data_IF_749536298480
#
_entry.id   IF_749536298480
#
_cell.length_a   1.000
_cell.length_b   1.000
_cell.length_c   1.000
_cell.angle_alpha   90.00
_cell.angle_beta   90.00
_cell.angle_gamma   90.00
#
_symmetry.space_group_name_H-M   'P 1'
#
loop_
_entity.id
_entity.type
_entity.pdbx_description
1 polymer ?
#
# COMPACT_ATOMS: atom_id res chain seq x y z
N UNK A 1 -14.06 2.25 -22.16
CA UNK A 1 -13.56 2.62 -20.82
C UNK A 1 -12.32 3.71 -21.43
N UNK A 2 -12.20 4.56 -20.58
CA UNK A 2 -10.82 5.26 -20.92
C UNK A 2 -9.42 4.60 -20.86
N UNK A 3 -8.83 4.30 -22.00
CA UNK A 3 -7.03 3.86 -21.70
C UNK A 3 -6.47 4.29 -20.37
N UNK A 4 -6.56 5.17 -19.92
CA UNK A 4 -5.75 5.41 -18.96
C UNK A 4 -6.44 4.81 -17.42
N UNK A 5 -7.56 4.63 -17.90
CA UNK A 5 -8.11 3.67 -16.37
C UNK A 5 -7.80 1.97 -16.67
N UNK A 6 -7.65 1.78 -17.65
CA UNK A 6 -7.04 0.27 -18.13
C UNK A 6 -5.38 0.30 -17.54
N UNK A 7 -4.66 1.30 -17.72
CA UNK A 7 -3.40 1.20 -17.37
C UNK A 7 -3.25 1.80 -15.81
N UNK A 8 -3.80 2.35 -15.39
CA UNK A 8 -4.10 2.77 -13.77
C UNK A 8 -4.21 0.98 -13.21
N UNK A 9 -5.30 0.46 -13.46
CA UNK A 9 -4.97 -0.66 -13.17
C UNK A 9 -4.54 -1.50 -12.80
N UNK A 10 -3.18 -1.53 -14.18
CA UNK A 10 -2.01 -2.78 -14.21
C UNK A 10 -1.29 -1.79 -13.44
N UNK A 11 -1.01 -0.79 -13.19
CA UNK A 11 -0.34 -0.39 -12.63
C UNK A 11 -0.35 -0.66 -11.02
N UNK A 12 -1.62 -0.81 -10.18
CA UNK A 12 -1.84 -0.98 -9.04
C UNK A 12 -1.27 -2.70 -9.18
N UNK A 13 -1.78 -3.00 -9.64
CA UNK A 13 -1.63 -4.67 -9.96
C UNK A 13 -0.44 -5.02 -10.16
N UNK A 14 0.67 -4.24 -10.98
CA UNK A 14 1.87 -4.60 -10.90
C UNK A 14 2.97 -4.15 -9.76
N UNK A 15 3.01 -2.56 -8.82
CA UNK A 15 2.97 -2.16 -7.77
C UNK A 15 2.77 -3.77 -6.74
N UNK A 16 1.56 -4.30 -6.67
CA UNK A 16 0.98 -5.33 -5.73
C UNK A 16 1.74 -6.15 -6.20
N UNK A 17 2.59 -6.62 -6.80
CA UNK A 17 3.46 -7.89 -7.05
C UNK A 17 4.65 -7.49 -6.67
N UNK A 18 5.26 -6.13 -7.42
CA UNK A 18 6.57 -5.93 -7.15
C UNK A 18 6.55 -6.21 -5.40
N UNK A 19 5.76 -5.76 -4.32
CA UNK A 19 6.08 -5.93 -3.21
C UNK A 19 6.45 -7.02 -2.60
N UNK A 20 6.16 -8.44 -3.54
CA UNK A 20 6.54 -9.67 -3.24
C UNK A 20 8.03 -9.68 -3.22
N UNK A 21 8.87 -8.80 -4.13
CA UNK A 21 10.04 -9.39 -4.22
C UNK A 21 10.87 -7.79 -3.70
N UNK A 22 10.17 -7.23 -2.88
CA UNK A 22 11.08 -6.06 -2.25
C UNK A 22 11.46 -6.38 -1.05
N UNK A 23 12.79 -5.71 -0.57
CA UNK A 23 13.40 -5.79 0.42
C UNK A 23 13.16 -4.65 1.56
N UNK A 24 13.41 -4.50 2.52
CA UNK A 24 13.64 -2.70 3.42
C UNK A 24 14.25 -1.92 3.05
N UNK A 25 15.43 -2.51 2.16
CA UNK A 25 16.62 -1.28 1.22
C UNK A 25 16.05 -0.95 0.18
N UNK A 26 14.80 -1.83 -0.63
CA UNK A 26 14.80 -1.53 -2.05
C UNK A 26 13.57 -0.83 -1.91
N UNK A 27 12.12 -0.99 -0.75
CA UNK A 27 11.13 -0.42 -0.96
C UNK A 27 11.16 1.10 -1.07
N UNK A 28 11.86 2.35 -0.67
CA UNK A 28 12.18 3.19 -0.87
C UNK A 28 11.77 3.32 -2.99
N UNK A 29 13.02 3.06 -3.66
CA UNK A 29 13.06 2.97 -5.13
C UNK A 29 11.72 2.33 -5.64
N UNK A 30 11.12 1.43 -4.53
CA UNK A 30 9.40 0.55 -5.29
C UNK A 30 8.98 1.86 -5.35
N UNK A 31 8.24 2.26 -4.29
CA UNK A 31 7.28 3.33 -4.09
C UNK A 31 7.63 4.73 -5.15
N UNK A 32 9.06 5.04 -5.34
CA UNK A 32 9.28 6.08 -6.17
C UNK A 32 8.99 6.14 -7.60
N UNK A 33 8.34 4.32 -7.92
CA UNK A 33 8.15 4.17 -9.55
C UNK A 33 6.76 4.38 -9.61
N UNK A 34 6.06 4.32 -8.84
CA UNK A 34 4.52 4.04 -8.71
C UNK A 34 3.97 5.48 -7.84
N UNK A 35 4.32 5.88 -7.09
CA UNK A 35 4.02 7.15 -6.28
C UNK A 35 4.41 8.91 -6.74
N UNK A 36 3.68 9.36 -6.94
CA UNK A 36 4.03 11.08 -7.09
C UNK A 36 4.74 11.21 -5.75
N UNK A 37 5.91 12.04 -5.47
CA UNK A 37 6.78 12.63 -4.52
C UNK A 37 5.49 13.53 -3.69
N UNK A 38 4.31 14.13 -4.20
CA UNK A 38 3.55 15.23 -3.10
C UNK A 38 2.88 14.23 -2.71
N UNK A 39 2.42 12.90 -2.88
CA UNK A 39 1.88 12.00 -2.42
C UNK A 39 1.04 12.31 -1.08
N UNK A 40 -0.69 12.03 -0.85
CA UNK A 40 -1.17 12.27 0.10
C UNK A 40 -1.88 11.12 0.67
N UNK A 41 -1.50 10.51 1.44
CA UNK A 41 -1.73 9.03 1.84
C UNK A 41 -2.24 9.26 3.47
N UNK A 42 -3.92 8.51 3.56
CA UNK A 42 -4.59 8.43 4.48
C UNK A 42 -4.76 7.13 4.94
N UNK A 43 -4.81 6.81 6.20
CA UNK A 43 -4.54 5.50 6.78
C UNK A 43 -5.12 5.63 8.36
N UNK A 44 -4.74 4.23 9.14
CA UNK A 44 -5.20 4.54 10.14
C UNK A 44 -4.42 5.10 11.45
N UNK A 45 -4.85 5.02 12.39
CA UNK A 45 -3.63 4.93 13.47
C UNK A 45 -2.68 4.13 13.83
N UNK A 46 -1.64 4.43 13.88
CA UNK A 46 -1.18 6.00 14.61
C UNK A 46 -0.49 7.02 13.35
N UNK A 47 -0.51 6.10 12.06
CA UNK A 47 -0.35 7.04 10.99
C UNK A 47 -0.91 8.16 10.79
N UNK A 48 -2.31 7.58 10.64
CA UNK A 48 -3.08 9.14 10.28
C UNK A 48 -3.30 9.57 9.06
N UNK A 49 -2.27 10.81 8.13
CA UNK A 49 -2.43 11.24 7.38
C UNK A 49 -0.31 11.80 7.11
N UNK A 50 -0.45 10.73 6.44
CA UNK A 50 1.34 11.32 5.71
C UNK A 50 1.60 12.40 4.38
N UNK A 51 2.22 12.58 4.80
CA UNK A 51 2.18 14.07 3.52
C UNK A 51 3.56 13.96 3.16
N UNK A 52 3.74 13.62 1.53
CA UNK A 52 5.10 13.23 0.89
C UNK A 52 5.25 11.72 0.82
N UNK A 53 6.09 11.59 -0.24
CA UNK A 53 6.47 10.71 -0.68
C UNK A 53 7.71 9.56 0.80
N UNK A 54 8.42 10.50 1.18
CA UNK A 54 9.52 10.76 2.15
C UNK A 54 8.60 9.72 3.39
N UNK A 55 7.33 10.27 3.55
CA UNK A 55 7.01 10.14 4.94
C UNK A 55 6.29 9.21 4.47
N UNK A 56 5.44 8.73 3.58
CA UNK A 56 5.03 6.96 3.49
C UNK A 56 6.44 6.14 3.61
N UNK A 57 7.08 6.42 3.06
CA UNK A 57 8.71 5.31 3.05
C UNK A 57 8.75 4.90 4.52
N UNK A 58 9.26 6.36 5.02
CA UNK A 58 9.49 6.28 6.63
C UNK A 58 8.61 6.04 7.76
N UNK A 59 7.61 6.11 7.44
CA UNK A 59 6.56 5.72 8.39
C UNK A 59 5.36 4.31 8.38
N UNK A 60 5.28 3.85 6.85
CA UNK A 60 4.44 3.40 6.72
C UNK A 60 5.25 1.75 6.17
N UNK A 61 5.83 2.06 4.89
CA UNK A 61 6.31 0.90 4.17
C UNK A 61 7.72 0.21 4.68
N UNK A 62 8.69 1.22 5.25
CA UNK A 62 9.38 0.62 5.82
C UNK A 62 9.58 -0.35 6.90
N UNK A 63 8.49 0.45 8.07
CA UNK A 63 8.61 -0.47 9.50
C UNK A 63 7.34 -1.18 8.66
N UNK A 64 6.70 -1.16 8.01
CA UNK A 64 5.77 -2.59 7.78
C UNK A 64 6.75 -3.56 7.21
N UNK A 65 7.46 -3.66 5.59
CA UNK A 65 8.49 -4.52 5.64
C UNK A 65 9.29 -4.99 6.39
N UNK A 66 9.82 -3.96 7.46
CA UNK A 66 11.11 -4.74 8.49
C UNK A 66 9.75 -5.57 9.40
N UNK A 67 8.97 -5.83 9.35
CA UNK A 67 7.90 -6.35 10.38
C UNK A 67 7.70 -7.49 9.81
N UNK A 68 7.35 -7.67 8.65
CA UNK A 68 6.75 -9.02 7.80
C UNK A 68 8.26 -8.97 6.62
N UNK A 69 9.27 -9.56 6.74
CA UNK A 69 10.16 -9.04 5.44
C UNK A 69 10.09 -10.19 4.31
N UNK A 70 8.94 -11.32 4.15
CA UNK A 70 8.53 -11.86 2.99
C UNK A 70 7.27 -11.25 3.49
N UNK A 71 6.50 -9.86 2.89
CA UNK A 71 5.38 -9.48 3.02
C UNK A 71 4.79 -9.95 1.32
N UNK A 72 3.63 -10.42 1.25
CA UNK A 72 3.08 -10.29 0.18
C UNK A 72 1.80 -9.18 0.17
N UNK A 73 1.54 -8.44 -0.99
CA UNK A 73 0.24 -7.65 -0.88
C UNK A 73 -0.77 -8.51 -1.95
N UNK A 74 -1.54 -9.47 -1.65
CA UNK A 74 -3.01 -10.09 -2.59
C UNK A 74 -4.01 -9.30 -2.57
N UNK A 75 -4.27 -8.88 -3.96
CA UNK A 75 -5.76 -8.28 -4.14
C UNK A 75 -6.39 -9.22 -4.31
N UNK A 76 -7.83 -9.07 -4.14
CA UNK A 76 -9.24 -10.04 -4.15
C UNK A 76 -9.98 -9.25 -5.06
N UNK A 77 -10.10 -7.87 -5.17
CA UNK A 77 -11.12 -7.35 -5.92
C UNK A 77 -10.12 -6.42 -6.51
N UNK A 78 -10.43 -5.86 -7.80
CA UNK A 78 -9.44 -4.36 -8.34
C UNK A 78 -10.31 -3.90 -9.33
N UNK A 79 -10.62 -2.43 -9.20
CA UNK A 79 -11.18 -2.21 -10.19
C UNK A 79 -11.09 -0.59 -10.56
N UNK A 80 -11.58 0.19 -11.56
CA UNK A 80 -11.16 1.48 -11.51
C UNK A 80 -12.60 2.24 -11.79
N UNK A 81 -12.69 3.53 -11.85
CA UNK A 81 -13.64 4.42 -12.42
C UNK A 81 -12.99 6.06 -12.16
N UNK A 82 -14.45 6.77 -12.02
CA UNK A 82 -14.67 8.25 -12.20
C UNK A 82 -15.14 8.12 -10.77
N UNK A 83 -15.08 9.89 -9.86
CA UNK A 83 -15.12 10.18 -9.28
C UNK A 83 -14.88 11.62 -8.72
N UNK A 84 -16.03 12.44 -9.41
CA UNK A 84 -15.56 13.98 -8.90
C UNK A 84 -14.69 14.26 -10.01
N UNK A 85 -14.25 14.06 -11.44
CA UNK A 85 -13.17 14.43 -12.39
C UNK A 85 -12.29 13.87 -11.86
N UNK A 86 -12.00 12.87 -11.44
CA UNK A 86 -10.34 12.27 -11.12
C UNK A 86 -11.05 10.84 -11.05
N UNK A 87 -9.32 10.33 -11.52
CA UNK A 87 -9.76 8.76 -12.00
C UNK A 87 -8.78 7.83 -10.71
N UNK A 88 -10.09 7.01 -10.06
CA UNK A 88 -9.35 6.37 -8.93
C UNK A 88 -9.40 4.74 -9.39
N UNK A 89 -8.57 4.20 -8.54
CA UNK A 89 -8.23 2.70 -8.69
C UNK A 89 -8.45 2.25 -7.02
N UNK A 90 -8.94 0.93 -6.95
CA UNK A 90 -9.65 0.22 -5.81
C UNK A 90 -9.41 -1.14 -5.48
N UNK A 91 -9.34 -1.25 -4.53
CA UNK A 91 -8.81 -2.48 -4.40
C UNK A 91 -9.07 -3.35 -3.08
N UNK A 92 -8.96 -4.37 -2.59
CA UNK A 92 -9.10 -5.18 -1.41
C UNK A 92 -8.54 -6.01 -1.30
N UNK A 93 -8.00 -6.92 -0.34
CA UNK A 93 -7.22 -8.15 -0.63
C UNK A 93 -7.14 -8.01 1.43
N UNK A 94 -5.74 -9.01 1.48
CA UNK A 94 -4.49 -8.78 2.35
C UNK A 94 -3.33 -8.75 2.06
N UNK A 95 -2.27 -8.40 2.98
CA UNK A 95 -1.30 -8.22 3.40
C UNK A 95 -0.99 -9.88 4.16
N UNK A 96 -0.10 -10.36 3.44
CA UNK A 96 0.36 -11.67 4.08
C UNK A 96 2.26 -12.08 4.44
N UNK A 97 2.15 -11.83 5.89
CA UNK A 97 3.98 -12.00 6.07
C UNK A 97 3.71 -12.42 6.93
N UNK A 98 4.48 -13.08 7.53
CA UNK A 98 5.63 -13.98 9.21
C UNK A 98 5.93 -12.68 9.50
N UNK A 99 5.07 -12.65 10.80
CA UNK A 99 5.20 -10.97 11.91
C UNK A 99 6.63 -11.42 12.34
N UNK A 100 7.57 -10.60 12.01
CA UNK A 100 9.12 -11.41 12.82
C UNK A 100 9.48 -9.96 13.62
N UNK A 101 9.13 -9.04 13.54
CA UNK A 101 9.49 -7.85 13.97
C UNK A 101 8.25 -6.87 14.55
N UNK A 102 8.64 -6.36 15.83
CA UNK A 102 7.10 -5.35 16.45
C UNK A 102 6.66 -4.21 15.58
N UNK A 103 5.78 -4.03 14.96
CA UNK A 103 5.21 -3.02 14.69
C UNK A 103 3.99 -2.35 14.86
N UNK A 104 4.23 -1.41 15.37
CA UNK A 104 3.13 -0.11 16.20
C UNK A 104 3.06 -0.59 17.54
N UNK A 105 4.02 -0.69 18.12
CA UNK A 105 4.00 -1.01 19.43
C UNK A 105 3.43 -2.95 19.54
N UNK A 106 2.95 -3.49 18.82
CA UNK A 106 2.74 -4.83 18.57
C UNK A 106 3.62 -5.69 18.96
N UNK A 107 4.22 -6.86 19.63
CA UNK A 107 4.82 -7.51 19.69
C UNK A 107 4.62 -8.80 18.54
N UNK A 108 5.98 -8.96 18.30
CA UNK A 108 5.93 -9.75 16.92
C UNK A 108 5.31 -11.21 17.65
N UNK A 109 5.02 -12.17 16.81
CA UNK A 109 4.92 -13.37 17.02
C UNK A 109 5.25 -14.70 16.60
N UNK A 110 6.11 -13.96 15.15
CA UNK A 110 6.68 -15.47 15.11
C UNK A 110 5.80 -16.06 13.72
N UNK A 111 4.33 -15.84 13.98
CA UNK A 111 3.99 -16.33 12.98
C UNK A 111 3.13 -15.76 11.48
N UNK A 112 2.70 -16.91 10.68
CA UNK A 112 2.20 -16.29 9.58
C UNK A 112 1.09 -15.57 9.62
N UNK A 113 0.86 -14.08 9.11
CA UNK A 113 -0.25 -13.44 9.59
C UNK A 113 -1.10 -12.97 8.26
N UNK A 114 -2.43 -12.57 7.78
CA UNK A 114 -3.03 -11.97 7.32
C UNK A 114 -3.50 -10.90 7.82
N UNK A 115 -3.64 -9.58 6.93
CA UNK A 115 -4.11 -8.33 7.39
C UNK A 115 -4.98 -7.94 6.03
N UNK A 116 -5.92 -7.91 6.77
CA UNK A 116 -7.15 -7.84 5.73
C UNK A 116 -6.94 -6.27 5.33
N UNK A 117 -7.17 -5.18 3.54
CA UNK A 117 -7.02 -3.94 3.39
C UNK A 117 -7.96 -3.77 2.45
N UNK A 118 -8.20 -2.30 2.51
CA UNK A 118 -8.71 -1.85 1.50
C UNK A 118 -8.16 -0.18 1.51
N UNK A 119 -7.64 -0.12 -0.37
CA UNK A 119 -7.43 0.92 -0.53
C UNK A 119 -8.01 1.56 -2.34
N UNK A 120 -7.98 2.94 -2.06
CA UNK A 120 -8.23 3.93 -3.18
C UNK A 120 -7.54 4.58 -3.62
N UNK A 121 -6.63 4.64 -4.70
CA UNK A 121 -5.78 5.27 -5.79
C UNK A 121 -6.12 5.99 -6.08
N UNK A 122 -5.76 7.70 -6.23
CA UNK A 122 -6.30 8.87 -7.05
C UNK A 122 -5.05 8.83 -8.07
N UNK A 123 -5.20 8.61 -8.94
CA UNK A 123 -3.63 9.02 -10.14
C UNK A 123 -3.86 10.21 -10.71
N UNK A 124 -3.06 10.36 -11.26
CA UNK A 124 -2.31 12.20 -12.05
C UNK A 124 -0.87 11.35 -12.90
N UNK A 125 -1.14 11.95 -13.95
CA UNK A 125 -0.70 11.90 -15.03
C UNK A 125 0.37 9.48 -14.58
N UNK A 126 -0.54 8.85 -14.58
CA UNK A 126 -0.04 7.76 -14.44
C UNK A 126 0.62 7.24 -12.90
N UNK A 127 0.82 8.42 -12.49
CA UNK A 127 1.29 7.87 -10.78
C UNK A 127 -0.07 8.13 -9.65
N UNK A 128 0.05 7.44 -8.96
CA UNK A 128 -0.63 7.79 -7.69
C UNK A 128 -0.26 8.65 -6.64
N UNK A 129 -1.42 9.70 -6.75
CA UNK A 129 -1.44 10.77 -5.97
C UNK A 129 -1.87 11.19 -4.61
N UNK A 130 -2.77 10.18 -4.65
CA UNK A 130 -3.20 10.23 -3.21
C UNK A 130 -3.89 8.88 -2.67
N UNK A 131 -3.82 8.14 -1.40
CA UNK A 131 -3.93 6.59 -1.28
C UNK A 131 -4.93 7.02 0.08
N UNK A 132 -6.05 6.02 0.19
CA UNK A 132 -6.75 6.13 1.64
C UNK A 132 -6.71 4.84 1.67
N UNK A 133 -6.42 3.94 2.73
CA UNK A 133 -6.18 2.81 2.94
C UNK A 133 -6.90 2.64 4.25
N UNK A 134 -7.57 1.41 4.13
CA UNK A 134 -8.04 0.78 5.52
C UNK A 134 -7.56 -0.43 5.81
N UNK A 135 -6.72 -0.49 7.04
CA UNK A 135 -6.11 -1.77 7.38
C UNK A 135 -6.97 -2.37 9.00
N UNK A 136 -7.18 -3.73 8.47
CA UNK A 136 -7.88 -4.62 9.94
C UNK A 136 -6.97 -4.79 10.88
N UNK A 137 -6.16 -3.59 11.67
CA UNK A 137 -4.56 -3.84 12.55
C UNK A 137 -5.01 -5.08 13.47
N UNK A 138 -6.50 -5.25 13.47
CA UNK A 138 -6.04 -5.99 15.04
C UNK A 138 -6.38 -7.37 14.26
N UNK A 139 -6.25 -7.55 13.18
CA UNK A 139 -5.97 -9.00 12.42
C UNK A 139 -4.63 -9.63 13.12
N UNK A 140 -3.77 -8.71 13.30
CA UNK A 140 -2.40 -8.79 13.76
C UNK A 140 -2.21 -9.16 15.43
N UNK A 141 -2.83 -8.52 16.22
CA UNK A 141 -3.34 -9.21 17.43
C UNK A 141 -3.67 -10.20 18.32
#
# INVERSE_FOLDING_TARGET
MPANRVRNKQTVHEFSRAVHETTQGGIGDLIAQYVHEDVQWHGPAPMDTLSGRGALVSEFWKPLVNSFPDLEKNEYVLFGGEFEGDEWVCATGNLVGTFENDWLDIPATGHATWIRYGEFHRFEDGKIAETRTILDILDVV
#
